data_IF_187899790320
#
_entry.id   IF_187899790320
#
_cell.length_a   1.000
_cell.length_b   1.000
_cell.length_c   1.000
_cell.angle_alpha   90.00
_cell.angle_beta   90.00
_cell.angle_gamma   90.00
#
_symmetry.space_group_name_H-M   'P 1'
#
loop_
_entity.id
_entity.type
_entity.pdbx_description
1 polymer ?
#
# COMPACT_ATOMS: atom_id res chain seq x y z
N UNK A 1 -4.00 15.42 -4.67
CA UNK A 1 -3.91 16.89 -4.52
C UNK A 1 -3.53 17.86 -5.56
N UNK A 2 -2.25 17.97 -5.83
CA UNK A 2 -2.30 19.12 -6.71
C UNK A 2 -2.60 18.84 -7.86
N UNK A 3 -2.98 17.37 -8.70
CA UNK A 3 -3.00 17.37 -9.98
C UNK A 3 -5.10 17.76 -9.87
N UNK A 4 -5.55 17.95 -9.23
CA UNK A 4 -6.85 18.58 -8.46
C UNK A 4 -7.36 19.87 -7.65
N UNK A 5 -6.08 20.75 -8.17
CA UNK A 5 -6.26 22.14 -6.95
C UNK A 5 -6.62 22.33 -5.74
N UNK A 6 -6.47 20.83 -4.90
CA UNK A 6 -6.59 20.68 -3.78
C UNK A 6 -5.13 19.99 -2.96
N UNK A 7 -5.35 20.72 -1.94
CA UNK A 7 -4.44 20.57 -1.29
C UNK A 7 -5.19 20.28 0.33
N UNK A 8 -4.30 19.71 1.01
CA UNK A 8 -5.03 18.96 2.18
C UNK A 8 -4.70 20.90 3.27
N UNK A 9 -5.89 20.62 4.77
CA UNK A 9 -5.41 21.24 5.73
C UNK A 9 -3.54 21.58 6.14
N UNK A 10 -2.96 20.46 6.32
CA UNK A 10 -1.86 19.94 6.62
C UNK A 10 -0.67 19.18 6.02
N UNK A 11 0.70 19.91 5.90
CA UNK A 11 1.63 19.87 4.93
C UNK A 11 1.78 18.16 5.82
N UNK A 12 2.16 16.80 5.65
CA UNK A 12 2.99 15.77 6.22
C UNK A 12 3.81 16.66 7.04
N UNK A 13 3.83 16.27 8.27
CA UNK A 13 4.98 16.27 9.31
C UNK A 13 5.79 15.47 9.73
N UNK A 14 7.42 15.25 10.19
CA UNK A 14 8.06 14.45 10.77
C UNK A 14 8.81 14.94 12.09
N UNK A 15 8.64 13.80 12.99
CA UNK A 15 9.40 14.05 13.99
C UNK A 15 10.75 13.37 13.90
N UNK A 16 11.74 14.12 13.82
CA UNK A 16 12.92 13.51 13.57
C UNK A 16 13.45 12.58 14.75
N UNK A 17 13.11 12.65 15.88
CA UNK A 17 13.15 11.38 16.37
C UNK A 17 12.72 10.16 16.18
N UNK A 18 11.15 10.82 15.95
CA UNK A 18 10.21 9.44 15.22
C UNK A 18 11.27 8.69 14.15
N UNK A 19 11.78 9.60 13.39
CA UNK A 19 12.59 9.05 12.13
C UNK A 19 13.73 8.31 12.27
N UNK A 20 14.15 8.57 13.08
CA UNK A 20 15.41 8.23 13.74
C UNK A 20 15.21 6.94 14.10
N UNK A 21 14.10 6.73 14.89
CA UNK A 21 13.35 5.45 15.73
C UNK A 21 13.39 4.51 14.60
N UNK A 22 12.82 4.86 13.59
CA UNK A 22 12.19 4.37 12.57
C UNK A 22 13.34 3.74 11.28
N UNK A 23 14.47 4.65 11.04
CA UNK A 23 15.42 4.45 10.73
C UNK A 23 16.25 2.91 11.00
N UNK A 24 16.78 3.39 12.32
CA UNK A 24 17.31 2.42 13.31
C UNK A 24 16.63 0.97 13.35
N UNK A 25 15.31 1.25 13.36
CA UNK A 25 14.63 -0.52 13.46
C UNK A 25 14.78 -0.80 12.23
N UNK A 26 14.27 -0.26 11.18
CA UNK A 26 14.36 -0.99 9.71
C UNK A 26 15.95 -1.57 9.71
N UNK A 27 16.43 -1.01 9.81
CA UNK A 27 17.93 -1.38 9.38
C UNK A 27 18.55 -2.74 10.73
N UNK A 28 18.13 -2.29 11.87
CA UNK A 28 17.85 -3.68 12.58
C UNK A 28 17.10 -5.13 12.30
N UNK A 29 16.00 -4.73 11.87
CA UNK A 29 14.94 -6.06 11.28
C UNK A 29 16.02 -6.24 9.70
N UNK A 30 16.14 -5.56 8.81
CA UNK A 30 17.37 -6.25 7.49
C UNK A 30 17.94 -6.86 8.44
N UNK A 31 19.38 -6.36 9.00
CA UNK A 31 20.47 -6.97 9.56
C UNK A 31 19.81 -8.82 10.33
N UNK A 32 18.83 -8.84 11.04
CA UNK A 32 18.28 -9.67 11.10
C UNK A 32 17.84 -10.89 10.63
N UNK A 33 17.56 -10.10 9.36
CA UNK A 33 17.04 -11.10 8.11
C UNK A 33 15.13 -10.97 8.58
N UNK A 34 14.60 -10.51 9.45
CA UNK A 34 13.28 -10.18 9.53
C UNK A 34 12.15 -9.95 8.09
N UNK A 35 13.32 -8.94 7.20
CA UNK A 35 12.45 -8.49 6.48
C UNK A 35 12.82 -9.32 5.07
N UNK A 36 11.11 -10.00 4.33
CA UNK A 36 11.72 -10.55 2.66
C UNK A 36 11.15 -9.56 1.87
N UNK A 37 10.09 -8.56 2.46
CA UNK A 37 10.04 -7.32 0.76
C UNK A 37 10.19 -5.97 2.10
N UNK A 38 10.13 -4.60 1.69
CA UNK A 38 10.25 -3.74 2.36
C UNK A 38 9.73 -2.24 1.25
N UNK A 39 9.05 -1.87 1.24
CA UNK A 39 8.30 -0.78 0.87
C UNK A 39 8.40 1.23 1.29
N UNK A 40 8.97 2.18 1.08
CA UNK A 40 8.39 3.30 2.15
C UNK A 40 6.97 3.55 1.49
N UNK A 41 6.14 4.24 1.91
CA UNK A 41 4.87 4.73 1.93
C UNK A 41 5.31 6.13 1.20
N UNK A 42 4.99 6.73 -0.07
CA UNK A 42 5.51 7.82 -0.96
C UNK A 42 4.16 7.99 -1.50
N UNK A 43 4.29 8.78 -2.90
CA UNK A 43 3.40 9.37 -3.19
C UNK A 43 2.59 8.33 -3.60
N UNK A 44 1.15 8.80 -3.39
CA UNK A 44 -0.03 7.76 -3.48
C UNK A 44 -0.34 6.89 -2.11
N UNK A 45 0.35 6.93 -1.21
CA UNK A 45 0.30 6.44 -0.03
C UNK A 45 0.02 5.08 0.25
N UNK A 46 -0.42 4.32 1.13
CA UNK A 46 -0.60 2.95 1.21
C UNK A 46 -0.74 2.41 0.13
N UNK A 47 -2.05 2.92 -0.72
CA UNK A 47 -2.43 2.14 -1.65
C UNK A 47 -1.51 1.68 -2.74
N UNK A 48 -0.60 3.19 -3.27
CA UNK A 48 -0.03 2.88 -4.40
C UNK A 48 1.58 2.01 -4.12
N UNK A 49 1.41 1.77 -2.48
CA UNK A 49 2.69 1.03 -2.25
C UNK A 49 2.90 -0.05 -1.73
N UNK A 50 1.71 -0.75 -1.58
CA UNK A 50 1.18 -1.98 -1.77
C UNK A 50 1.00 -2.88 -3.19
N UNK A 51 0.30 -1.59 -4.25
CA UNK A 51 0.07 -1.92 -5.59
C UNK A 51 1.88 -2.03 -6.10
N UNK A 52 2.35 -1.64 -6.13
CA UNK A 52 4.17 -1.33 -6.32
C UNK A 52 4.71 -2.68 -5.70
N UNK A 53 4.17 -3.07 -4.58
CA UNK A 53 4.79 -4.06 -4.04
C UNK A 53 4.54 -5.41 -5.08
N UNK A 54 3.22 -5.67 -4.92
CA UNK A 54 2.40 -6.58 -5.98
C UNK A 54 2.84 -6.70 -7.30
N UNK A 55 2.97 -5.19 -8.17
CA UNK A 55 3.70 -5.64 -8.97
C UNK A 55 4.92 -5.93 -9.51
N UNK A 56 5.98 -5.85 -8.50
CA UNK A 56 7.62 -6.37 -8.35
C UNK A 56 7.10 -8.30 -8.01
N UNK A 57 6.51 -8.45 -7.00
CA UNK A 57 6.70 -9.75 -6.86
C UNK A 57 5.65 -10.80 -7.84
N UNK A 58 4.77 -10.12 -8.84
CA UNK A 58 3.97 -10.49 -10.06
C UNK A 58 2.78 -11.15 -8.76
N UNK A 59 1.91 -11.26 -7.80
CA UNK A 59 1.29 -11.58 -7.12
C UNK A 59 -0.44 -10.83 -6.32
N UNK A 60 -1.31 -10.98 -6.44
CA UNK A 60 -2.38 -10.96 -5.43
C UNK A 60 -1.59 -10.52 -4.37
N UNK A 61 -2.90 -9.53 -3.64
CA UNK A 61 -2.97 -9.00 -1.97
C UNK A 61 -4.41 -9.21 -1.81
N UNK A 62 -4.48 -9.48 -0.27
CA UNK A 62 -5.89 -9.94 0.11
C UNK A 62 -5.33 -9.03 1.71
N UNK A 63 -5.95 -7.72 1.42
CA UNK A 63 -6.04 -6.70 2.93
C UNK A 63 -6.68 -6.19 3.46
N UNK A 64 -6.68 -5.81 4.58
CA UNK A 64 -7.51 -5.52 6.07
C UNK A 64 -7.32 -4.09 6.25
N UNK A 65 -8.38 -3.15 5.92
CA UNK A 65 -7.96 -1.87 6.64
C UNK A 65 -8.49 -1.39 8.04
N UNK A 66 -9.10 -2.65 8.90
CA UNK A 66 -9.86 -1.92 10.03
C UNK A 66 -9.01 -1.16 11.07
N UNK A 67 -7.94 -1.31 11.01
CA UNK A 67 -7.03 -0.92 12.14
C UNK A 67 -6.12 0.45 11.52
N UNK A 68 -6.05 0.47 10.30
CA UNK A 68 -5.35 1.70 9.89
C UNK A 68 -6.52 2.92 9.39
N UNK A 69 -7.79 2.53 9.35
CA UNK A 69 -9.09 3.57 9.01
C UNK A 69 -9.51 3.23 9.98
N UNK A 70 -9.03 3.17 11.51
CA UNK A 70 -10.03 3.09 12.96
C UNK A 70 -10.59 4.23 12.86
N UNK A 71 -11.65 4.39 13.47
CA UNK A 71 -12.82 5.63 13.83
C UNK A 71 -13.36 5.33 15.43
N UNK A 72 -12.69 5.72 16.61
CA UNK A 72 -13.09 5.87 17.58
C UNK A 72 -14.37 6.10 17.89
N UNK A 73 -15.25 6.78 16.90
CA UNK A 73 -16.53 7.24 17.24
C UNK A 73 -17.44 6.90 16.04
N UNK A 74 -17.17 5.66 15.72
CA UNK A 74 -17.38 4.94 14.68
C UNK A 74 -17.81 2.99 16.03
N UNK A 75 -17.65 3.31 16.71
CA UNK A 75 -17.60 1.96 17.37
C UNK A 75 -19.10 1.62 17.54
N UNK A 76 -19.36 1.18 17.34
CA UNK A 76 -21.05 0.31 18.68
C UNK A 76 -20.74 1.03 19.92
N UNK A 77 -21.34 2.27 20.31
CA UNK A 77 -21.97 2.42 21.51
C UNK A 77 -23.77 2.17 21.64
N UNK A 78 -24.20 1.21 22.69
CA UNK A 78 -25.10 0.63 22.23
C UNK A 78 -26.04 1.82 22.55
N UNK A 79 -27.05 1.92 21.68
CA UNK A 79 -28.49 2.96 22.39
C UNK A 79 -27.99 4.34 21.29
N UNK A 80 -27.16 4.67 20.29
CA UNK A 80 -27.31 6.22 19.57
C UNK A 80 -27.60 5.38 18.17
N UNK A 81 -28.61 5.90 17.61
CA UNK A 81 -29.10 6.12 16.57
C UNK A 81 -28.58 7.49 15.76
N UNK A 82 -27.09 6.56 15.39
CA UNK A 82 -26.39 7.67 14.65
C UNK A 82 -27.23 7.19 12.87
N UNK A 83 -27.11 8.82 12.11
CA UNK A 83 -27.59 9.39 11.04
C UNK A 83 -26.72 8.72 10.27
N UNK A 84 -27.54 7.81 9.31
CA UNK A 84 -26.94 7.02 8.20
C UNK A 84 -25.90 7.87 7.67
N UNK A 85 -26.40 8.83 7.10
CA UNK A 85 -25.55 9.82 6.16
C UNK A 85 -24.03 10.36 6.93
N UNK A 86 -24.08 11.08 7.80
CA UNK A 86 -23.01 11.73 8.68
C UNK A 86 -21.67 10.54 8.80
N UNK A 87 -22.20 8.79 9.27
CA UNK A 87 -21.12 7.84 8.65
C UNK A 87 -20.66 7.44 7.69
N UNK A 88 -21.64 7.82 7.12
CA UNK A 88 -20.66 7.95 5.39
C UNK A 88 -19.94 8.28 5.00
N UNK A 89 -20.05 10.05 4.53
CA UNK A 89 -18.79 10.26 4.71
C UNK A 89 -17.50 10.46 5.53
N UNK A 90 -17.39 10.14 6.99
CA UNK A 90 -16.65 9.77 7.81
C UNK A 90 -16.00 8.23 7.53
N UNK A 91 -16.86 7.64 7.33
CA UNK A 91 -16.35 5.83 6.67
C UNK A 91 -15.28 6.27 5.44
N UNK A 92 -15.82 7.22 4.19
CA UNK A 92 -15.17 7.76 3.19
C UNK A 92 -13.69 8.12 3.50
N UNK A 93 -13.76 9.25 4.49
CA UNK A 93 -12.37 10.14 4.47
C UNK A 93 -11.76 9.49 5.11
N UNK A 94 -12.15 8.45 6.12
CA UNK A 94 -11.01 8.07 6.77
C UNK A 94 -10.32 6.81 6.06
N UNK A 95 -11.45 6.30 4.76
CA UNK A 95 -11.25 5.15 4.21
C UNK A 95 -9.66 5.98 3.27
N UNK A 96 -10.22 6.89 2.80
CA UNK A 96 -9.03 7.83 1.67
C UNK A 96 -7.83 8.25 2.99
N UNK A 97 -8.13 8.54 3.40
CA UNK A 97 -7.24 9.37 4.70
C UNK A 97 -6.15 7.93 5.08
N UNK A 98 -6.40 6.81 5.31
CA UNK A 98 -5.70 5.39 5.56
C UNK A 98 -5.17 4.63 4.34
N UNK A 99 -5.39 5.33 2.96
CA UNK A 99 -5.09 4.35 1.35
C UNK A 99 -4.02 5.46 1.33
N UNK A 100 -3.78 7.21 1.42
CA UNK A 100 -3.99 8.16 0.80
C UNK A 100 -2.75 9.16 0.82
N UNK A 101 -2.73 9.27 2.21
CA UNK A 101 -1.92 9.78 3.30
C UNK A 101 -0.62 9.74 2.96
N UNK A 102 0.43 10.22 2.84
CA UNK A 102 1.44 9.94 2.12
C UNK A 102 2.69 10.71 3.05
N UNK A 103 1.99 10.05 5.12
CA UNK A 103 3.16 10.06 5.69
C UNK A 103 3.67 9.14 5.84
N UNK A 104 5.06 9.72 6.80
CA UNK A 104 6.45 8.99 7.38
C UNK A 104 5.48 7.14 7.60
N UNK A 105 6.51 6.37 6.94
CA UNK A 105 6.29 5.14 6.89
C UNK A 105 6.47 4.05 6.25
N UNK A 106 6.32 2.55 6.34
CA UNK A 106 6.69 1.63 5.31
C UNK A 106 5.77 0.76 4.85
N UNK A 107 5.64 -0.15 4.29
CA UNK A 107 5.06 -1.41 4.51
C UNK A 107 6.07 -2.44 4.14
N UNK A 108 5.84 -3.45 4.99
CA UNK A 108 7.45 -4.75 4.95
C UNK A 108 6.38 -5.97 5.23
N UNK A 109 7.05 -7.08 4.25
CA UNK A 109 6.62 -8.37 4.40
C UNK A 109 8.00 -9.05 5.27
N UNK A 110 7.10 -9.99 5.73
CA UNK A 110 7.92 -10.84 7.28
C UNK A 110 6.99 -12.20 7.14
N UNK A 111 7.78 -12.92 7.71
CA UNK A 111 7.25 -14.63 7.72
C UNK A 111 6.31 -14.67 9.24
N UNK A 112 5.13 -15.21 8.69
CA UNK A 112 4.48 -15.30 9.66
C UNK A 112 4.67 -15.65 11.12
N UNK A 113 5.77 -16.89 11.29
CA UNK A 113 6.58 -16.91 12.55
C UNK A 113 6.90 -15.84 13.57
N UNK A 114 7.89 -14.70 12.41
CA UNK A 114 8.49 -13.33 13.14
C UNK A 114 7.91 -12.59 13.58
N UNK A 115 6.51 -12.53 13.10
CA UNK A 115 5.33 -11.69 13.73
C UNK A 115 5.55 -11.02 15.62
N UNK A 116 5.88 -12.26 16.14
CA UNK A 116 6.14 -11.73 17.88
C UNK A 116 7.49 -11.24 17.45
N UNK A 117 8.59 -11.48 17.25
CA UNK A 117 9.40 -10.85 16.66
C UNK A 117 9.76 -9.10 16.85
N UNK A 118 8.85 -9.21 15.54
CA UNK A 118 8.67 -7.87 15.19
C UNK A 118 8.05 -7.13 15.87
N UNK A 119 7.03 -8.09 16.09
CA UNK A 119 6.17 -6.80 17.43
C UNK A 119 7.11 -6.23 18.51
N UNK A 120 7.63 -7.07 19.33
CA UNK A 120 8.40 -6.76 20.33
C UNK A 120 9.48 -5.58 20.11
N UNK A 121 10.15 -5.36 18.29
CA UNK A 121 11.26 -4.62 18.08
C UNK A 121 10.48 -3.28 18.13
N UNK A 122 9.37 -3.36 17.43
CA UNK A 122 8.38 -1.69 17.06
C UNK A 122 7.96 -1.29 17.91
N UNK A 123 7.14 -1.85 19.35
CA UNK A 123 7.18 -1.97 20.54
C UNK A 123 8.10 -1.48 21.60
N UNK A 124 9.18 -1.72 21.67
CA UNK A 124 10.66 -1.24 22.00
C UNK A 124 10.89 0.07 21.54
N UNK A 125 10.87 0.53 20.19
CA UNK A 125 11.30 1.44 19.27
C UNK A 125 9.91 2.65 19.31
N UNK A 126 8.98 2.17 20.04
CA UNK A 126 7.72 3.29 20.38
C UNK A 126 7.35 3.71 18.83
N UNK A 127 7.22 2.74 17.92
CA UNK A 127 6.78 2.66 16.20
C UNK A 127 4.82 1.87 16.12
N UNK A 128 4.61 2.66 15.82
CA UNK A 128 3.19 2.18 15.11
C UNK A 128 3.01 1.51 14.46
N UNK A 129 2.44 0.28 14.37
CA UNK A 129 2.04 -0.76 13.20
C UNK A 129 1.01 -1.06 12.88
N UNK A 130 0.34 -1.47 11.84
CA UNK A 130 -0.52 -2.30 11.61
C UNK A 130 -0.54 -3.79 11.14
N UNK A 131 -1.30 -4.82 10.97
CA UNK A 131 -1.16 -5.96 10.12
C UNK A 131 -2.41 -5.78 9.30
N UNK A 132 -1.67 -5.46 7.88
CA UNK A 132 -2.45 -5.43 6.67
C UNK A 132 -3.37 -6.93 6.16
N UNK A 133 -2.74 -7.46 6.08
CA UNK A 133 -3.20 -8.92 5.60
C UNK A 133 -1.79 -9.65 5.06
N UNK A 134 -2.31 -10.62 3.45
CA UNK A 134 -0.96 -11.07 3.25
C UNK A 134 -0.93 -11.15 1.71
N UNK A 135 -0.14 -11.94 0.76
CA UNK A 135 -0.42 -12.24 -0.41
C UNK A 135 -0.77 -13.39 -0.64
N UNK A 136 -1.63 -13.24 -1.96
CA UNK A 136 -2.23 -14.06 -2.66
C UNK A 136 -1.85 -14.70 -4.10
N UNK A 137 -2.29 -15.83 -4.36
CA UNK A 137 -2.48 -16.63 -6.08
C UNK A 137 -3.37 -16.35 -6.89
N UNK A 138 -4.06 -15.41 -6.32
CA UNK A 138 -5.20 -15.27 -7.31
C UNK A 138 -5.12 -13.84 -8.30
N UNK A 139 -3.52 -13.10 -8.40
CA UNK A 139 -3.44 -12.01 -8.98
C UNK A 139 -4.62 -10.85 -9.31
N UNK A 140 -4.81 -10.72 -7.90
CA UNK A 140 -6.04 -10.07 -7.77
C UNK A 140 -5.53 -9.28 -6.45
N UNK A 141 -6.05 -7.72 -5.91
CA UNK A 141 -5.61 -6.67 -5.46
C UNK A 141 -7.03 -6.41 -4.62
N UNK A 142 -7.00 -7.00 -3.03
CA UNK A 142 -8.30 -6.84 -2.63
C UNK A 142 -8.26 -6.10 -1.27
N UNK A 143 -9.18 -5.06 -0.84
CA UNK A 143 -8.87 -4.32 0.01
C UNK A 143 -10.51 -4.68 1.27
N UNK A 144 -10.50 -4.94 1.79
CA UNK A 144 -11.61 -5.23 2.96
C UNK A 144 -11.68 -4.34 4.11
N UNK A 145 -12.85 -3.93 4.49
CA UNK A 145 -13.03 -2.49 6.12
C UNK A 145 -14.46 -3.19 6.53
N UNK A 146 -14.11 -3.76 7.62
CA UNK A 146 -15.50 -4.23 8.79
C UNK A 146 -16.08 -5.31 7.62
N UNK A 147 -15.33 -6.52 7.36
CA UNK A 147 -15.40 -7.57 6.51
C UNK A 147 -16.55 -7.52 5.29
N UNK A 148 -16.54 -6.40 4.63
CA UNK A 148 -16.92 -5.55 3.39
C UNK A 148 -15.88 -5.41 2.19
N UNK A 149 -16.08 -5.68 1.63
CA UNK A 149 -15.24 -5.41 0.04
C UNK A 149 -15.08 -3.67 -0.32
N UNK A 150 -13.91 -3.40 0.38
CA UNK A 150 -14.48 -1.66 -0.34
C UNK A 150 -13.98 -1.53 -2.04
N UNK A 151 -13.12 -2.35 -2.17
CA UNK A 151 -11.68 -2.22 -3.26
C UNK A 151 -11.64 -4.08 -4.29
N UNK A 152 -11.39 -4.19 -5.24
CA UNK A 152 -10.68 -4.99 -5.66
C UNK A 152 -10.72 -4.59 -7.16
N UNK A 153 -9.25 -4.87 -8.01
CA UNK A 153 -9.27 -5.50 -9.41
C UNK A 153 -7.97 -6.11 -9.47
N UNK A 154 -7.84 -6.06 -10.48
CA UNK A 154 -6.51 -7.45 -10.99
C UNK A 154 -5.35 -6.11 -10.77
N UNK A 155 -4.36 -7.56 -10.17
CA UNK A 155 -3.15 -6.66 -10.51
C UNK A 155 -2.33 -6.29 -11.96
N UNK A 156 -2.57 -6.66 -13.21
CA UNK A 156 -2.65 -6.15 -14.21
C UNK A 156 -2.80 -5.08 -14.62
N UNK A 157 -4.74 -4.96 -14.45
CA UNK A 157 -5.38 -3.40 -14.79
C UNK A 157 -4.44 -2.32 -13.86
N UNK A 158 -4.36 -2.83 -12.50
CA UNK A 158 -3.62 -1.49 -11.82
C UNK A 158 -1.92 -1.03 -12.53
N UNK A 159 -1.16 -2.54 -12.41
CA UNK A 159 -0.23 -2.31 -13.59
C UNK A 159 -0.54 -1.58 -15.10
N UNK A 160 -1.26 -1.47 -15.98
CA UNK A 160 -1.80 -0.98 -16.88
C UNK A 160 -1.60 0.29 -16.58
N UNK A 161 -2.84 0.56 -15.74
CA UNK A 161 -2.92 2.06 -15.19
C UNK A 161 -1.51 2.81 -14.57
N UNK A 162 -1.05 2.27 -13.85
CA UNK A 162 0.21 2.58 -13.40
C UNK A 162 1.12 3.32 -14.67
N UNK A 163 0.96 2.24 -15.22
CA UNK A 163 2.40 2.39 -16.60
C UNK A 163 1.70 3.30 -17.90
N UNK A 164 0.66 3.57 -17.24
CA UNK A 164 0.42 4.06 -18.46
C UNK A 164 0.49 5.80 -19.22
N UNK A 165 0.44 6.78 -18.03
CA UNK A 165 1.62 8.00 -18.54
C UNK A 165 2.69 7.93 -18.89
N UNK A 166 3.46 6.89 -18.72
CA UNK A 166 5.44 6.56 -19.03
C UNK A 166 4.78 6.03 -20.81
N UNK A 167 4.28 4.99 -20.81
CA UNK A 167 3.58 4.42 -22.18
C UNK A 167 2.98 5.37 -23.66
N UNK A 168 2.27 6.39 -22.97
CA UNK A 168 2.10 7.56 -23.71
C UNK A 168 3.40 8.53 -23.68
N UNK A 169 3.83 8.86 -23.05
CA UNK A 169 5.42 9.40 -23.11
C UNK A 169 6.29 8.74 -24.25
N UNK A 170 6.51 7.17 -23.80
CA UNK A 170 7.28 6.77 -24.94
C UNK A 170 6.76 6.79 -26.17
N UNK A 171 5.50 6.51 -26.51
CA UNK A 171 5.04 6.41 -27.95
C UNK A 171 5.45 8.08 -28.57
N UNK A 172 5.72 9.40 -28.10
CA UNK A 172 5.62 10.42 -28.88
C UNK A 172 7.21 10.27 -28.97
N UNK A 173 8.21 9.42 -28.37
CA UNK A 173 9.63 9.61 -28.58
C UNK A 173 10.14 8.48 -29.32
N UNK A 174 9.59 7.12 -29.01
CA UNK A 174 10.16 6.09 -29.29
C UNK A 174 9.43 5.25 -30.74
N UNK A 175 10.00 4.33 -30.92
CA UNK A 175 9.26 3.20 -32.17
C UNK A 175 7.88 3.17 -31.13
N UNK A 176 6.60 3.86 -31.86
CA UNK A 176 5.43 3.14 -31.27
C UNK A 176 4.84 1.42 -31.43
N UNK A 177 5.43 0.60 -32.39
CA UNK A 177 5.06 -0.74 -32.28
C UNK A 177 5.82 -1.63 -31.44
N UNK A 178 7.34 -0.97 -30.92
CA UNK A 178 8.09 -1.40 -29.58
C UNK A 178 7.31 -1.26 -28.25
N UNK A 179 7.01 0.09 -28.32
CA UNK A 179 6.62 0.83 -26.82
C UNK A 179 5.26 -0.16 -27.20
N UNK A 180 3.85 -0.21 -28.16
CA UNK A 180 2.90 -1.54 -27.62
C UNK A 180 3.49 -2.74 -27.19
N UNK A 181 4.13 -3.07 -27.85
CA UNK A 181 4.99 -4.44 -27.00
C UNK A 181 5.38 -4.59 -26.29
N UNK A 182 5.82 -3.46 -25.32
CA UNK A 182 6.29 -3.46 -23.98
C UNK A 182 5.02 -2.87 -23.65
N UNK A 183 4.07 -2.20 -24.06
CA UNK A 183 3.23 -2.36 -23.09
C UNK A 183 1.78 -3.98 -22.87
N UNK A 184 1.90 -4.23 -23.77
CA UNK A 184 1.43 -5.50 -24.03
C UNK A 184 1.60 -6.61 -22.81
N UNK A 185 3.01 -6.82 -22.99
CA UNK A 185 3.53 -7.90 -22.11
C UNK A 185 3.64 -7.49 -21.12
N UNK A 186 2.87 -6.08 -19.99
CA UNK A 186 2.36 -6.44 -19.25
C UNK A 186 1.39 -7.53 -18.76
N UNK A 187 0.34 -7.36 -19.35
CA UNK A 187 -0.68 -8.77 -19.07
C UNK A 187 -0.11 -9.87 -19.45
N UNK A 188 1.27 -10.47 -19.92
CA UNK A 188 1.80 -11.66 -20.21
C UNK A 188 2.21 -12.12 -18.91
N UNK A 189 1.41 -13.10 -18.17
CA UNK A 189 1.40 -14.19 -17.01
C UNK A 189 2.71 -15.10 -17.20
N UNK A 190 2.84 -15.23 -18.47
CA UNK A 190 3.63 -16.41 -18.72
C UNK A 190 5.54 -16.40 -18.77
N UNK A 191 5.56 -14.53 -18.96
CA UNK A 191 6.67 -13.91 -18.96
C UNK A 191 7.49 -14.31 -17.55
N UNK A 192 8.83 -14.48 -17.77
CA UNK A 192 9.76 -14.90 -16.44
C UNK A 192 9.82 -13.69 -16.14
N UNK A 193 10.21 -12.58 -16.50
CA UNK A 193 11.04 -11.69 -16.46
C UNK A 193 12.40 -11.72 -16.91
N UNK A 194 13.26 -11.11 -16.42
CA UNK A 194 14.68 -11.10 -16.72
C UNK A 194 15.22 -12.19 -15.85
N UNK A 195 15.92 -12.58 -16.25
CA UNK A 195 16.84 -13.70 -15.66
C UNK A 195 18.56 -14.03 -16.35
N UNK A 196 19.18 -14.13 -15.60
CA UNK A 196 20.52 -14.17 -15.46
C UNK A 196 21.23 -15.21 -15.21
N UNK A 197 21.91 -16.52 -15.98
CA UNK A 197 22.16 -17.25 -15.59
C UNK A 197 23.85 -16.71 -14.98
N UNK A 198 24.30 -16.84 -14.61
CA UNK A 198 25.80 -16.83 -13.01
C UNK A 198 26.47 -17.90 -13.57
#
# INVERSE_FOLDING_TARGET
AQAYDSVGEHAPDVDPLQLKAFFDTVQQLRRDGLLLAYHDRSDGGLFATVCEMAFAAKCGLSLILDTVCYDPYMMDVDGLEKKPDTLKGRFADRLFAGLFAEELGAVIQIRREDRSRLTEQLRAARLAYHFLGEPNTKDEIRFRRNAKLVFSASRVELLQAWSETSYRIAKLRDDPECVQQEFDALADATNPGLSVAL
#
